data_IF_470511561166
#
_entry.id   IF_470511561166
#
_cell.length_a   1.000
_cell.length_b   1.000
_cell.length_c   1.000
_cell.angle_alpha   90.00
_cell.angle_beta   90.00
_cell.angle_gamma   90.00
#
_symmetry.space_group_name_H-M   'P 1'
#
loop_
_entity.id
_entity.type
_entity.pdbx_description
1 polymer ?
#
# COMPACT_ATOMS: atom_id res chain seq x y z
N UNK A 1 8.97 1.59 -16.46
CA UNK A 1 9.62 3.15 -15.92
C UNK A 1 10.49 2.80 -14.98
N UNK A 2 11.58 3.53 -14.69
CA UNK A 2 12.45 3.24 -13.74
C UNK A 2 12.49 4.78 -12.67
N UNK A 3 12.65 4.25 -11.43
CA UNK A 3 12.18 5.55 -10.74
C UNK A 3 13.45 5.71 -9.38
N UNK A 4 14.11 6.58 -9.00
CA UNK A 4 15.04 6.31 -7.66
C UNK A 4 14.48 7.44 -6.71
N UNK A 5 14.02 6.81 -5.54
CA UNK A 5 13.29 7.40 -4.56
C UNK A 5 14.12 7.65 -3.25
N UNK A 6 14.41 8.47 -2.93
CA UNK A 6 14.59 9.04 -1.40
C UNK A 6 13.71 9.33 -0.28
N UNK A 7 13.38 8.77 0.45
CA UNK A 7 12.90 9.86 1.83
C UNK A 7 13.56 10.15 2.68
N UNK A 8 13.57 11.59 3.67
CA UNK A 8 14.60 11.95 4.26
C UNK A 8 13.50 12.54 5.82
N UNK A 9 13.95 12.60 7.12
CA UNK A 9 13.10 12.33 7.58
C UNK A 9 13.95 13.31 9.01
N UNK A 10 13.27 14.40 9.48
CA UNK A 10 13.27 15.04 10.80
C UNK A 10 12.53 14.58 12.29
N UNK A 11 13.09 14.23 12.83
CA UNK A 11 11.95 13.63 13.72
C UNK A 11 12.54 12.67 15.14
N UNK A 12 11.79 13.11 16.56
CA UNK A 12 12.87 12.70 17.52
C UNK A 12 11.73 11.73 18.54
N UNK A 13 12.11 10.94 19.25
CA UNK A 13 11.38 9.80 20.18
C UNK A 13 10.96 10.54 21.76
N UNK A 14 10.03 10.38 22.43
CA UNK A 14 9.87 10.65 23.68
C UNK A 14 11.58 10.76 24.80
N UNK A 15 11.99 10.02 24.05
CA UNK A 15 13.10 10.06 25.64
C UNK A 15 14.26 11.11 25.11
N UNK A 16 14.30 10.91 23.87
CA UNK A 16 14.94 12.65 23.30
C UNK A 16 14.69 14.07 23.73
N UNK A 17 13.50 13.92 23.49
CA UNK A 17 12.76 15.03 23.32
C UNK A 17 12.70 15.80 25.28
N UNK A 18 12.57 14.16 25.79
CA UNK A 18 12.48 14.86 27.40
C UNK A 18 13.58 14.95 28.22
N UNK A 19 14.90 15.32 27.38
CA UNK A 19 16.64 15.54 27.48
C UNK A 19 17.40 14.39 27.70
N UNK A 20 16.91 12.79 27.35
CA UNK A 20 17.80 12.16 27.38
C UNK A 20 18.27 11.97 25.76
N UNK A 21 19.44 12.39 25.97
CA UNK A 21 20.42 12.76 24.72
C UNK A 21 20.94 11.56 23.97
N UNK A 22 21.45 10.30 25.14
CA UNK A 22 21.80 9.49 25.41
C UNK A 22 21.54 8.01 24.83
N UNK A 23 20.04 7.44 25.10
CA UNK A 23 19.34 6.36 24.69
C UNK A 23 18.16 7.16 23.56
N UNK A 24 17.80 8.53 24.18
CA UNK A 24 16.93 9.29 23.19
C UNK A 24 17.30 8.78 21.64
N UNK A 25 16.41 8.91 20.60
CA UNK A 25 16.48 8.62 18.94
C UNK A 25 16.23 10.22 19.14
N UNK A 26 16.57 10.68 17.84
CA UNK A 26 16.68 11.94 17.17
C UNK A 26 17.44 11.62 15.62
N UNK A 27 16.75 11.85 14.76
CA UNK A 27 17.08 11.92 13.47
C UNK A 27 16.68 13.07 12.64
N UNK A 28 18.25 13.90 11.88
CA UNK A 28 18.34 15.29 11.87
C UNK A 28 18.29 14.95 10.30
N UNK A 29 17.50 15.26 9.48
CA UNK A 29 17.01 14.98 7.80
C UNK A 29 17.96 14.16 7.45
N UNK A 30 17.59 12.61 7.97
CA UNK A 30 18.33 11.47 8.09
C UNK A 30 17.54 10.31 6.86
N UNK A 31 17.98 9.74 6.17
CA UNK A 31 17.44 8.95 4.99
C UNK A 31 17.02 7.76 5.32
N UNK A 32 15.59 7.53 5.40
CA UNK A 32 14.58 6.30 6.15
C UNK A 32 14.48 5.70 5.34
N UNK A 33 14.19 6.10 4.02
CA UNK A 33 14.35 4.96 2.85
C UNK A 33 14.94 5.61 1.72
N UNK A 34 15.60 4.73 0.93
CA UNK A 34 16.42 4.91 -0.33
C UNK A 34 15.90 3.48 -1.21
N UNK A 35 15.44 3.61 -2.01
CA UNK A 35 14.65 2.69 -3.53
C UNK A 35 15.42 3.06 -4.95
N UNK A 36 15.63 1.96 -5.41
CA UNK A 36 15.59 2.24 -6.93
C UNK A 36 14.64 0.86 -7.47
N UNK A 37 13.81 1.18 -8.38
CA UNK A 37 13.03 0.67 -8.81
C UNK A 37 11.99 0.58 -9.99
N UNK A 38 12.06 -0.62 -10.84
CA UNK A 38 11.61 -0.50 -11.95
C UNK A 38 9.88 -1.04 -12.11
N UNK A 39 9.59 -0.33 -12.64
CA UNK A 39 7.70 -0.29 -13.05
C UNK A 39 7.80 -0.86 -14.39
N UNK A 40 7.60 -2.15 -15.00
CA UNK A 40 7.36 -2.43 -16.00
C UNK A 40 5.64 -2.68 -16.37
N UNK A 41 5.39 -2.10 -17.35
CA UNK A 41 3.37 -2.39 -17.59
C UNK A 41 3.09 -2.50 -19.07
N UNK A 42 2.36 -3.35 -19.34
CA UNK A 42 2.08 -3.65 -20.59
C UNK A 42 0.23 -3.97 -20.37
N UNK A 43 -0.54 -3.50 -21.55
CA UNK A 43 -1.49 -2.99 -21.81
C UNK A 43 -2.16 -3.86 -22.93
N UNK A 44 -2.59 -4.87 -23.23
CA UNK A 44 -3.19 -5.19 -25.13
C UNK A 44 -4.55 -5.13 -24.42
N UNK A 45 -5.31 -4.64 -25.85
CA UNK A 45 -6.72 -4.32 -25.99
C UNK A 45 -6.27 -5.17 -27.34
N UNK A 46 -7.44 -5.96 -27.26
CA UNK A 46 -7.95 -7.25 -28.91
C UNK A 46 -9.70 -6.89 -28.68
N UNK A 47 -9.83 -6.17 -30.32
CA UNK A 47 -11.14 -6.32 -30.36
C UNK A 47 -11.41 -7.99 -30.77
N UNK A 48 -12.61 -8.11 -30.46
CA UNK A 48 -12.95 -9.58 -30.55
C UNK A 48 -13.88 -9.46 -31.99
N UNK A 49 -14.31 -8.43 -32.29
CA UNK A 49 -15.37 -8.01 -33.13
C UNK A 49 -15.82 -6.16 -33.01
N UNK A 50 -16.77 -6.13 -34.02
CA UNK A 50 -16.85 -4.13 -33.86
C UNK A 50 -17.80 -4.00 -32.58
N UNK A 51 -18.12 -4.70 -31.68
CA UNK A 51 -18.77 -4.23 -30.37
C UNK A 51 -18.39 -5.32 -29.23
N UNK A 52 -17.26 -5.80 -29.37
CA UNK A 52 -17.07 -6.57 -28.16
C UNK A 52 -14.86 -6.50 -28.12
N UNK A 53 -14.28 -5.94 -26.58
CA UNK A 53 -13.14 -5.81 -26.43
C UNK A 53 -12.69 -6.87 -25.47
N UNK A 54 -11.46 -7.58 -25.10
CA UNK A 54 -10.70 -8.24 -24.60
C UNK A 54 -9.58 -7.23 -24.06
N UNK A 55 -9.29 -6.56 -23.23
CA UNK A 55 -8.29 -6.27 -22.41
C UNK A 55 -7.08 -7.35 -21.69
N UNK A 56 -6.43 -6.80 -21.10
CA UNK A 56 -5.21 -7.60 -20.76
C UNK A 56 -4.47 -6.85 -19.98
N UNK A 57 -3.88 -6.22 -18.82
CA UNK A 57 -3.13 -5.58 -18.19
C UNK A 57 -2.24 -6.13 -17.23
N UNK A 58 -0.89 -5.69 -16.96
CA UNK A 58 -0.16 -6.04 -16.28
C UNK A 58 0.89 -5.31 -16.33
N UNK A 59 0.89 -5.10 -15.09
CA UNK A 59 1.75 -3.91 -14.36
C UNK A 59 2.33 -4.25 -12.80
N UNK A 60 3.75 -3.64 -12.31
CA UNK A 60 4.20 -3.57 -10.96
C UNK A 60 4.30 -2.17 -10.53
N UNK A 61 3.45 -2.01 -9.68
CA UNK A 61 3.27 -0.86 -8.77
C UNK A 61 3.95 -0.84 -7.43
N UNK A 62 3.69 0.23 -6.62
CA UNK A 62 4.76 0.05 -5.47
C UNK A 62 3.63 1.44 -4.14
N UNK A 63 3.19 0.76 -3.20
CA UNK A 63 3.07 1.48 -2.14
C UNK A 63 4.07 1.46 -1.15
N UNK A 64 4.26 3.06 -0.80
CA UNK A 64 5.19 3.16 -0.09
C UNK A 64 4.97 3.93 1.47
N UNK A 65 5.67 3.46 2.43
CA UNK A 65 5.22 3.93 3.90
C UNK A 65 4.90 5.60 4.02
N UNK A 66 3.61 5.91 4.60
CA UNK A 66 3.67 7.40 5.30
C UNK A 66 4.31 7.80 5.99
N UNK A 67 4.72 9.37 5.82
CA UNK A 67 5.39 9.90 6.86
C UNK A 67 5.08 9.80 8.56
N UNK A 68 3.85 9.26 8.44
CA UNK A 68 3.62 8.56 9.79
C UNK A 68 4.24 6.86 10.21
N UNK A 69 3.84 6.54 9.09
CA UNK A 69 4.51 4.80 9.63
C UNK A 69 5.76 5.26 9.99
N UNK A 70 6.64 5.90 8.53
CA UNK A 70 8.14 6.51 9.27
C UNK A 70 8.42 7.16 10.05
N UNK A 71 8.07 6.88 11.19
CA UNK A 71 8.66 8.15 12.31
C UNK A 71 8.77 7.22 13.65
N UNK A 72 8.89 8.64 15.16
CA UNK A 72 8.92 7.72 16.14
C UNK A 72 7.47 8.76 17.11
N UNK A 73 6.56 9.27 15.74
CA UNK A 73 5.00 9.23 16.53
C UNK A 73 4.47 8.02 17.10
N UNK A 74 3.93 8.79 18.24
CA UNK A 74 2.73 8.05 18.73
C UNK A 74 1.60 8.16 19.20
N UNK A 75 0.75 7.74 18.26
CA UNK A 75 -1.30 8.98 18.32
C UNK A 75 -1.75 7.88 19.10
N UNK A 76 -2.74 8.35 19.60
CA UNK A 76 -3.88 7.65 20.77
C UNK A 76 -4.46 7.92 19.26
N UNK A 77 -5.56 6.64 19.10
CA UNK A 77 -6.96 7.19 18.47
C UNK A 77 -8.02 6.91 19.42
N UNK A 78 -8.87 7.70 19.95
CA UNK A 78 -9.85 8.05 21.05
C UNK A 78 -11.08 7.00 20.88
N UNK A 79 -11.61 6.76 19.27
CA UNK A 79 -12.50 5.69 19.05
C UNK A 79 -12.75 4.49 19.66
N UNK A 80 -11.09 3.75 18.77
CA UNK A 80 -11.08 2.76 18.82
C UNK A 80 -9.83 2.30 20.43
N UNK A 81 -9.54 3.48 21.24
CA UNK A 81 -8.42 3.15 22.27
C UNK A 81 -6.94 2.26 22.09
N UNK A 82 -7.15 2.65 20.77
CA UNK A 82 -5.50 2.29 19.83
C UNK A 82 -4.57 2.84 19.96
N UNK A 83 -3.35 2.87 20.66
CA UNK A 83 -2.31 3.25 20.35
C UNK A 83 -1.72 2.86 18.86
N UNK A 84 -1.52 3.77 18.03
CA UNK A 84 -0.25 3.70 16.47
C UNK A 84 0.87 4.14 17.06
N UNK A 85 2.23 3.41 16.88
CA UNK A 85 3.83 3.55 17.28
C UNK A 85 3.99 3.76 15.73
N UNK A 86 5.05 4.55 15.44
CA UNK A 86 5.82 4.96 14.23
C UNK A 86 6.74 3.73 13.86
N UNK A 87 7.24 3.00 12.90
CA UNK A 87 8.01 1.91 12.92
C UNK A 87 9.31 1.97 12.97
N UNK A 88 9.99 3.33 13.43
CA UNK A 88 11.34 2.95 13.95
C UNK A 88 11.56 2.89 15.57
N UNK A 89 10.73 2.20 15.78
CA UNK A 89 10.69 1.93 17.65
C UNK A 89 11.17 0.56 17.07
N UNK A 90 11.87 0.02 17.52
CA UNK A 90 12.50 -1.48 17.21
C UNK A 90 12.21 -2.24 19.01
N UNK A 91 11.62 -3.97 18.59
CA UNK A 91 11.01 -4.47 19.49
C UNK A 91 11.77 -6.17 19.29
N UNK A 92 11.69 -6.89 19.58
CA UNK A 92 12.25 -7.85 20.08
C UNK A 92 12.15 -8.66 18.53
N UNK A 93 10.65 -8.31 17.78
CA UNK A 93 10.03 -9.02 16.74
C UNK A 93 10.43 -8.52 15.31
N UNK A 94 11.25 -7.05 15.70
CA UNK A 94 11.36 -5.93 14.95
C UNK A 94 12.48 -4.53 14.79
N UNK A 95 13.37 -4.50 13.56
CA UNK A 95 14.20 -3.92 13.65
C UNK A 95 13.99 -2.72 13.50
N UNK A 96 12.81 -1.98 13.12
CA UNK A 96 13.15 -0.54 13.19
C UNK A 96 12.61 -0.37 11.36
N UNK A 97 13.24 -1.27 10.61
CA UNK A 97 12.94 -1.27 9.33
C UNK A 97 12.06 -1.25 8.46
N UNK A 98 11.12 -0.09 7.88
CA UNK A 98 9.95 -0.30 7.06
C UNK A 98 10.44 -0.12 5.47
N UNK A 99 9.80 -0.97 5.16
CA UNK A 99 9.80 -0.51 3.53
C UNK A 99 8.84 -0.96 2.90
N UNK A 100 9.26 -0.08 1.57
CA UNK A 100 8.05 -0.26 0.39
C UNK A 100 7.19 -1.53 0.23
N UNK A 101 6.40 -1.35 0.36
CA UNK A 101 5.34 -3.03 -0.34
C UNK A 101 5.21 -2.52 -1.57
N UNK A 102 5.74 -3.46 -2.98
CA UNK A 102 5.89 -4.08 -3.74
C UNK A 102 4.95 -5.07 -4.37
N UNK A 103 3.60 -4.64 -5.60
CA UNK A 103 2.72 -5.47 -6.22
C UNK A 103 3.04 -5.67 -7.60
N UNK A 104 2.59 -6.53 -7.33
CA UNK A 104 2.49 -7.33 -9.09
C UNK A 104 1.10 -7.46 -9.63
N UNK A 105 0.24 -6.75 -10.55
CA UNK A 105 -0.87 -6.99 -10.83
C UNK A 105 -0.98 -7.46 -12.22
N UNK A 106 -2.13 -8.17 -12.32
CA UNK A 106 -2.62 -8.99 -13.48
C UNK A 106 -4.25 -8.70 -13.21
N UNK A 107 -4.56 -8.38 -14.78
CA UNK A 107 -5.97 -7.78 -14.87
C UNK A 107 -6.52 -8.32 -16.19
N UNK A 108 -7.63 -9.07 -16.34
CA UNK A 108 -8.32 -9.01 -17.45
C UNK A 108 -9.93 -8.77 -17.37
N UNK A 109 -10.25 -8.14 -18.70
CA UNK A 109 -11.52 -7.53 -18.63
C UNK A 109 -12.41 -7.86 -20.24
N UNK A 110 -13.44 -8.11 -20.27
CA UNK A 110 -14.37 -8.31 -21.26
C UNK A 110 -15.03 -7.30 -21.49
N UNK A 111 -15.27 -6.24 -22.34
CA UNK A 111 -16.12 -5.43 -22.55
C UNK A 111 -17.26 -5.66 -23.78
N UNK A 112 -18.38 -5.36 -24.02
CA UNK A 112 -19.52 -5.39 -24.47
C UNK A 112 -20.35 -4.18 -24.52
N UNK A 113 -20.28 -3.37 -26.15
CA UNK A 113 -20.56 -2.04 -26.31
C UNK A 113 -22.06 -2.27 -26.95
N UNK A 114 -23.20 -1.79 -26.62
CA UNK A 114 -24.18 -1.91 -27.41
C UNK A 114 -24.64 -0.13 -28.02
N UNK A 115 -26.15 -0.05 -28.81
CA UNK A 115 -26.29 1.03 -28.83
C UNK A 115 -26.14 2.50 -28.01
N UNK A 116 -26.47 3.56 -28.13
CA UNK A 116 -26.74 4.46 -27.27
C UNK A 116 -25.41 4.74 -26.44
N UNK A 117 -23.88 4.10 -26.68
CA UNK A 117 -23.01 4.30 -25.81
C UNK A 117 -23.31 3.05 -24.17
N UNK A 118 -24.20 2.35 -24.27
CA UNK A 118 -24.19 1.64 -23.79
C UNK A 118 -23.13 0.43 -23.44
N UNK A 119 -22.96 -0.12 -21.96
CA UNK A 119 -21.57 -0.68 -21.98
C UNK A 119 -22.30 -1.57 -20.75
N UNK A 120 -21.89 -3.34 -21.24
CA UNK A 120 -21.66 -4.73 -20.15
C UNK A 120 -20.13 -4.93 -19.96
N UNK A 121 -20.01 -5.12 -18.45
CA UNK A 121 -18.16 -5.68 -18.76
C UNK A 121 -18.01 -6.54 -17.65
N UNK A 122 -17.09 -7.16 -17.74
CA UNK A 122 -16.92 -8.27 -16.56
C UNK A 122 -15.55 -8.47 -16.57
N UNK A 123 -14.51 -8.04 -15.30
CA UNK A 123 -13.01 -8.00 -14.96
C UNK A 123 -13.52 -9.24 -13.98
N UNK A 124 -11.80 -9.93 -13.79
CA UNK A 124 -11.37 -10.19 -12.89
C UNK A 124 -9.38 -9.83 -12.89
N UNK A 125 -9.09 -9.70 -11.55
CA UNK A 125 -8.03 -9.23 -11.40
C UNK A 125 -6.92 -10.15 -10.26
N UNK A 126 -5.90 -9.49 -9.81
CA UNK A 126 -4.85 -10.76 -9.07
C UNK A 126 -3.73 -9.39 -8.64
N UNK A 127 -3.89 -9.65 -7.72
CA UNK A 127 -2.73 -8.89 -7.10
C UNK A 127 -1.33 -9.79 -6.35
N UNK A 128 -0.19 -9.86 -6.14
CA UNK A 128 0.77 -10.15 -5.51
C UNK A 128 1.90 -9.53 -4.70
N UNK A 129 0.94 -9.41 -3.40
CA UNK A 129 1.94 -8.41 -2.24
C UNK A 129 3.30 -8.69 -1.89
N UNK A 130 4.48 -8.15 -2.42
CA UNK A 130 6.06 -8.06 -1.48
C UNK A 130 5.78 -7.11 -0.61
N UNK A 131 6.29 -7.80 0.55
CA UNK A 131 6.04 -6.72 1.78
C UNK A 131 5.13 -5.86 2.13
N UNK A 132 3.85 -6.32 2.41
CA UNK A 132 2.91 -5.81 2.58
C UNK A 132 3.00 -4.65 3.93
N UNK A 133 2.30 -3.40 3.98
CA UNK A 133 2.60 -2.87 5.17
C UNK A 133 1.69 -3.28 6.00
N UNK A 134 1.16 -3.87 7.02
CA UNK A 134 0.24 -4.00 8.33
C UNK A 134 0.49 -3.70 9.34
N UNK A 135 -0.91 -3.56 9.98
CA UNK A 135 -0.32 -2.94 11.34
C UNK A 135 -0.78 -4.12 12.10
N UNK A 136 0.35 -4.67 12.96
CA UNK A 136 0.65 -5.46 14.24
C UNK A 136 0.48 -5.01 15.43
N UNK A 137 -0.28 -5.63 16.14
CA UNK A 137 0.19 -5.66 17.72
C UNK A 137 1.34 -5.99 18.28
N UNK A 138 1.60 -4.64 19.22
CA UNK A 138 3.32 -5.14 20.09
C UNK A 138 2.52 -6.19 20.68
N UNK A 139 3.04 -6.94 20.92
CA UNK A 139 3.23 -8.66 22.52
C UNK A 139 3.83 -8.20 23.32
N UNK A 140 4.64 -7.05 23.68
CA UNK A 140 5.13 -6.67 24.86
C UNK A 140 4.48 -7.36 26.36
N UNK A 141 3.24 -6.82 26.24
CA UNK A 141 2.27 -6.78 27.56
C UNK A 141 0.93 -7.70 26.85
N UNK A 142 0.48 -8.66 27.12
CA UNK A 142 -0.52 -9.13 27.10
C UNK A 142 -1.73 -8.26 26.99
N UNK A 143 -2.45 -7.22 27.11
CA UNK A 143 -2.98 -6.53 27.19
C UNK A 143 -3.10 -5.25 26.11
N UNK A 144 -1.53 -4.79 25.84
CA UNK A 144 -1.24 -3.85 25.24
C UNK A 144 -2.27 -3.71 23.91
N UNK A 145 -2.80 -2.40 23.68
CA UNK A 145 -3.28 -1.98 22.94
C UNK A 145 -2.79 -0.86 21.59
N UNK A 146 -1.29 -1.38 21.49
CA UNK A 146 -0.14 -0.57 20.77
C UNK A 146 0.09 -1.56 19.53
N UNK A 147 -0.36 -0.63 18.53
CA UNK A 147 0.08 -0.94 17.30
C UNK A 147 1.29 -0.58 16.31
N UNK A 148 1.87 -1.02 15.41
CA UNK A 148 2.92 -0.98 15.07
C UNK A 148 2.56 -1.10 13.45
N UNK A 149 3.29 -0.36 12.30
CA UNK A 149 3.29 -0.72 10.87
C UNK A 149 4.33 -1.38 11.01
N UNK A 150 4.42 -2.68 10.03
CA UNK A 150 5.30 -3.75 9.83
C UNK A 150 4.99 -4.28 8.36
N UNK A 151 6.09 -4.73 7.76
CA UNK A 151 6.35 -5.55 6.48
C UNK A 151 5.98 -7.18 6.46
N UNK A 152 5.05 -7.96 6.40
CA UNK A 152 4.10 -9.00 6.51
C UNK A 152 4.99 -9.78 5.94
N UNK A 153 6.09 -10.32 5.44
CA UNK A 153 5.78 -11.86 4.23
C UNK A 153 5.37 -11.37 3.03
N UNK A 154 4.35 -11.94 2.38
CA UNK A 154 3.66 -11.73 1.24
C UNK A 154 2.59 -11.85 1.30
N UNK A 155 1.02 -11.45 0.76
CA UNK A 155 -0.18 -11.32 0.28
C UNK A 155 -0.40 -11.60 -1.23
N UNK A 156 -1.90 -12.03 -1.24
CA UNK A 156 -1.84 -12.30 -2.38
C UNK A 156 -3.50 -11.67 -2.66
N UNK A 157 -4.22 -11.11 -3.50
CA UNK A 157 -5.45 -10.55 -3.57
C UNK A 157 -6.28 -10.62 -5.04
N UNK A 158 -7.30 -11.83 -4.95
CA UNK A 158 -8.12 -11.95 -6.19
C UNK A 158 -9.22 -11.42 -5.63
N UNK A 159 -10.09 -11.27 -7.29
CA UNK A 159 -11.57 -10.91 -7.13
C UNK A 159 -12.06 -10.72 -8.47
N UNK A 160 -13.14 -10.33 -8.56
CA UNK A 160 -14.16 -9.95 -9.86
C UNK A 160 -15.36 -8.99 -9.72
N UNK A 161 -15.15 -7.73 -11.43
CA UNK A 161 -16.20 -7.00 -10.80
C UNK A 161 -16.63 -6.86 -12.26
N UNK A 162 -17.90 -6.43 -12.13
CA UNK A 162 -19.41 -6.33 -13.14
C UNK A 162 -19.69 -5.06 -13.60
N UNK A 163 -20.01 -4.70 -14.28
CA UNK A 163 -20.24 -3.34 -14.75
C UNK A 163 -21.07 -3.17 -15.74
N UNK A 164 -22.60 -2.28 -15.61
CA UNK A 164 -23.24 -2.16 -16.04
C UNK A 164 -23.75 -0.98 -16.37
N UNK A 165 -23.93 -0.33 -17.30
CA UNK A 165 -24.69 1.05 -18.13
C UNK A 165 -25.66 0.67 -19.12
N UNK A 166 -26.82 1.19 -18.93
CA UNK A 166 -28.19 1.42 -19.70
C UNK A 166 -28.49 3.18 -20.02
N UNK A 167 -28.83 3.42 -20.64
CA UNK A 167 -29.90 4.27 -21.27
C UNK A 167 -31.01 3.74 -21.44
N UNK A 168 -32.19 4.73 -20.77
CA UNK A 168 -33.65 4.20 -20.78
C UNK A 168 -34.67 5.17 -21.74
N UNK A 169 -34.30 5.99 -22.76
CA UNK A 169 -34.61 6.92 -23.72
C UNK A 169 -36.23 6.49 -23.83
N UNK A 170 -36.58 4.99 -23.68
CA UNK A 170 -38.16 4.97 -24.12
C UNK A 170 -39.25 5.25 -22.66
N UNK A 171 -38.47 5.62 -21.66
CA UNK A 171 -39.37 6.16 -20.71
C UNK A 171 -39.74 7.56 -20.75
#
# INVERSE_FOLDING_TARGET
>A
RAEHFIQRHTGRDQAYASGDVINGRNLDNDVVLNSLDLFPSANLIYSVNENTNLRLVATRTIARPSFKELSFAQILDPLTNRIFNGSFFPYSSWDGNLVETRITNADLRWERFFKDGQVFSVSGFYKQFENPIELVRIAEQQTSTEFQPRNVGTGTMLGTEIEWNKNFAFI
#
